data_IF_994770531171
#
_entry.id   IF_994770531171
#
_cell.length_a   1.000
_cell.length_b   1.000
_cell.length_c   1.000
_cell.angle_alpha   90.00
_cell.angle_beta   90.00
_cell.angle_gamma   90.00
#
_symmetry.space_group_name_H-M   'P 1'
#
loop_
_entity.id
_entity.type
_entity.pdbx_description
1 polymer ?
#
# COMPACT_ATOMS: atom_id res chain seq x y z
N UNK A 1 -20.32 8.50 6.36
CA UNK A 1 -19.06 9.33 5.26
C UNK A 1 -17.93 8.60 6.16
N UNK A 2 -17.41 9.40 7.52
CA UNK A 2 -16.18 9.09 7.93
C UNK A 2 -15.74 7.44 7.69
N UNK A 3 -16.31 6.91 7.89
CA UNK A 3 -15.66 4.77 7.46
C UNK A 3 -16.24 4.98 6.63
N UNK A 4 -16.87 5.58 5.62
CA UNK A 4 -16.43 5.51 4.31
C UNK A 4 -15.15 5.24 3.10
N UNK A 5 -14.77 6.46 4.02
CA UNK A 5 -13.43 7.51 3.54
C UNK A 5 -12.46 6.46 3.67
N UNK A 6 -12.53 6.47 5.33
CA UNK A 6 -11.60 5.00 5.98
C UNK A 6 -11.87 4.17 5.30
N UNK A 7 -12.85 3.37 5.16
CA UNK A 7 -12.41 2.00 4.10
C UNK A 7 -12.17 2.29 2.66
N UNK A 8 -12.36 3.49 2.19
CA UNK A 8 -11.99 3.34 0.88
C UNK A 8 -10.15 3.41 0.98
N UNK A 9 -9.81 4.76 1.63
CA UNK A 9 -8.25 4.82 1.72
C UNK A 9 -6.99 3.54 2.17
N UNK A 10 -8.09 2.82 3.05
CA UNK A 10 -7.43 1.25 3.66
C UNK A 10 -7.22 0.44 2.47
N UNK A 11 -8.30 0.34 1.25
CA UNK A 11 -8.63 -0.66 0.29
C UNK A 11 -7.27 -0.07 -0.26
N UNK A 12 -7.19 1.28 -0.84
CA UNK A 12 -6.09 1.68 -1.41
C UNK A 12 -4.80 2.09 -1.40
N UNK A 13 -4.68 1.84 0.30
CA UNK A 13 -3.75 1.66 0.78
C UNK A 13 -2.90 -0.02 0.72
N UNK A 14 -4.02 -0.44 0.67
CA UNK A 14 -3.93 -2.22 0.62
C UNK A 14 -3.72 -2.66 -1.02
N UNK A 15 -4.46 -2.37 -2.02
CA UNK A 15 -4.34 -2.87 -3.39
C UNK A 15 -3.06 -2.21 -4.31
N UNK A 16 -2.86 -0.71 -3.69
CA UNK A 16 -1.29 -0.13 -4.88
C UNK A 16 0.00 -0.95 -4.80
N UNK A 17 0.03 -1.65 -3.55
CA UNK A 17 1.01 -2.81 -3.21
C UNK A 17 1.24 -3.74 -4.33
N UNK A 18 -0.06 -4.18 -4.89
CA UNK A 18 -0.15 -4.69 -5.81
C UNK A 18 0.28 -4.25 -7.32
N UNK A 19 0.37 -2.96 -7.81
CA UNK A 19 0.91 -2.33 -8.58
C UNK A 19 2.30 -2.35 -8.91
N UNK A 20 2.54 -2.30 -9.86
CA UNK A 20 3.85 -2.61 -10.47
C UNK A 20 4.11 -1.62 -11.84
N UNK A 21 5.14 -1.30 -12.91
CA UNK A 21 5.98 -1.29 -13.42
C UNK A 21 7.35 -1.60 -14.47
N UNK A 22 6.85 -1.23 -15.90
CA UNK A 22 8.21 -1.76 -16.89
C UNK A 22 8.47 -0.37 -17.72
N UNK A 23 8.94 -0.39 -18.15
CA UNK A 23 9.81 0.46 -19.21
C UNK A 23 9.40 -0.13 -20.31
N UNK A 24 8.92 0.54 -21.75
CA UNK A 24 8.70 -0.43 -22.63
C UNK A 24 9.99 0.58 -23.65
N UNK A 25 9.95 -0.17 -24.64
CA UNK A 25 10.60 0.07 -26.13
C UNK A 25 10.91 1.49 -26.55
N UNK A 26 9.41 1.98 -26.48
CA UNK A 26 9.22 3.40 -26.73
C UNK A 26 9.83 4.43 -25.56
N UNK A 27 10.27 3.94 -24.42
CA UNK A 27 10.65 4.90 -22.97
C UNK A 27 9.67 4.89 -22.74
N UNK A 28 8.35 4.50 -22.50
CA UNK A 28 7.24 5.01 -21.80
C UNK A 28 6.89 3.88 -20.48
N UNK A 29 6.82 4.33 -19.39
CA UNK A 29 6.51 3.87 -18.39
C UNK A 29 4.79 3.35 -18.46
N UNK A 30 4.51 1.76 -18.47
CA UNK A 30 3.73 1.23 -17.79
C UNK A 30 3.06 0.39 -16.69
N UNK A 31 2.09 0.88 -16.38
CA UNK A 31 1.55 -0.11 -15.08
C UNK A 31 0.59 -0.73 -14.80
N UNK A 32 0.89 -1.84 -14.21
CA UNK A 32 -0.34 -2.93 -14.26
C UNK A 32 -0.38 -3.45 -12.60
N UNK A 33 -1.39 -4.56 -12.76
CA UNK A 33 -1.64 -4.87 -11.91
C UNK A 33 -0.76 -6.53 -11.53
N UNK A 34 -0.55 -7.16 -10.78
CA UNK A 34 0.83 -8.11 -10.41
C UNK A 34 -0.26 -9.30 -10.19
N UNK A 35 -0.42 -10.35 -10.81
CA UNK A 35 -1.62 -11.23 -10.77
C UNK A 35 -0.83 -12.86 -10.97
N UNK A 36 -0.92 -13.90 -10.57
CA UNK A 36 -0.89 -15.20 -10.29
C UNK A 36 -0.09 -15.55 -11.85
N UNK A 37 -0.16 -15.14 -12.90
CA UNK A 37 -0.92 -15.23 -14.08
C UNK A 37 0.78 -14.15 -14.72
N UNK A 38 1.45 -12.86 -14.32
CA UNK A 38 2.12 -12.00 -14.35
C UNK A 38 1.39 -10.64 -14.15
N UNK A 39 2.04 -9.65 -14.94
CA UNK A 39 1.49 -8.11 -14.87
C UNK A 39 0.23 -7.89 -16.11
N UNK A 40 -0.94 -7.66 -15.31
CA UNK A 40 -2.15 -7.02 -16.05
C UNK A 40 -2.11 -5.53 -16.04
N UNK A 41 -1.63 -5.29 -17.25
CA UNK A 41 -1.07 -3.93 -17.85
C UNK A 41 -2.62 -2.66 -17.57
N UNK A 42 -2.80 -1.92 -17.13
CA UNK A 42 -4.12 -0.55 -17.29
C UNK A 42 -4.45 -0.51 -19.12
N UNK A 43 -3.28 -0.53 -19.84
CA UNK A 43 -3.56 0.35 -21.01
C UNK A 43 -3.41 -0.91 -22.14
N UNK A 44 -4.57 -2.01 -21.96
CA UNK A 44 -4.44 -2.67 -23.14
C UNK A 44 -4.60 -1.94 -24.43
N UNK A 45 -3.79 -2.36 -25.41
CA UNK A 45 -3.90 -1.38 -26.83
C UNK A 45 -3.28 -1.14 -27.82
N UNK A 46 -1.93 -1.08 -26.70
CA UNK A 46 -0.59 -0.47 -27.52
C UNK A 46 -0.22 -1.97 -28.29
N UNK A 47 -0.29 -3.27 -28.50
CA UNK A 47 0.39 -3.89 -29.22
C UNK A 47 1.97 -4.34 -28.04
N UNK A 48 1.95 -3.72 -26.86
CA UNK A 48 2.96 -3.79 -26.31
C UNK A 48 3.40 -4.95 -25.24
N UNK A 49 4.57 -5.54 -25.39
CA UNK A 49 4.93 -7.03 -25.14
C UNK A 49 4.95 -6.81 -23.54
N UNK A 50 4.03 -6.94 -22.81
CA UNK A 50 3.90 -7.63 -21.31
C UNK A 50 5.33 -8.12 -21.09
N UNK A 51 6.18 -7.78 -20.37
CA UNK A 51 7.75 -9.06 -19.68
C UNK A 51 7.11 -10.50 -19.14
N UNK A 52 7.32 -11.32 -19.24
CA UNK A 52 6.87 -12.40 -18.57
C UNK A 52 7.60 -12.89 -17.37
N UNK A 53 8.28 -12.54 -17.00
CA UNK A 53 8.92 -12.23 -15.47
C UNK A 53 8.27 -12.58 -14.47
N UNK A 54 9.19 -13.65 -13.53
CA UNK A 54 8.56 -13.78 -12.24
C UNK A 54 8.37 -13.35 -11.06
N UNK A 55 8.79 -11.87 -11.59
CA UNK A 55 8.83 -10.86 -10.85
C UNK A 55 7.52 -10.14 -10.89
N UNK A 56 6.83 -10.28 -11.90
CA UNK A 56 5.52 -9.71 -12.06
C UNK A 56 4.55 -10.67 -11.67
N UNK A 57 4.78 -11.92 -10.94
CA UNK A 57 3.46 -12.33 -10.04
C UNK A 57 3.51 -12.23 -8.95
N UNK A 58 2.21 -12.04 -8.63
CA UNK A 58 1.54 -12.09 -6.94
C UNK A 58 2.73 -12.75 -5.96
N UNK A 59 3.78 -12.30 -5.21
CA UNK A 59 3.88 -12.88 -4.15
C UNK A 59 3.80 -13.01 -2.75
N UNK A 60 4.57 -13.47 -1.35
CA UNK A 60 3.79 -13.47 -0.35
C UNK A 60 4.20 -11.73 -0.04
N UNK A 61 5.74 -11.30 0.14
CA UNK A 61 6.32 -10.10 0.21
C UNK A 61 5.20 -8.87 -0.38
N UNK A 62 4.43 -9.17 -1.46
CA UNK A 62 3.16 -8.10 -1.34
C UNK A 62 2.06 -7.79 -0.06
N UNK A 63 1.75 -8.99 -0.15
CA UNK A 63 1.02 -9.22 0.90
C UNK A 63 1.50 -8.57 2.39
N UNK A 64 2.65 -9.25 2.87
CA UNK A 64 3.38 -8.30 4.06
C UNK A 64 3.03 -6.81 3.88
N UNK A 65 3.55 -6.17 2.80
CA UNK A 65 4.00 -4.72 2.50
C UNK A 65 2.43 -3.92 2.46
N UNK A 66 1.54 -4.80 1.69
CA UNK A 66 0.47 -4.15 1.80
C UNK A 66 -0.63 -3.99 2.66
N UNK A 67 -0.62 -5.26 4.23
CA UNK A 67 -0.71 -5.36 5.08
C UNK A 67 -0.02 -4.27 6.11
N UNK A 68 0.97 -4.16 5.99
CA UNK A 68 1.83 -3.20 6.47
C UNK A 68 1.80 -1.68 6.02
N UNK A 69 1.42 -1.30 4.90
CA UNK A 69 0.64 -0.19 4.58
C UNK A 69 -0.94 0.11 5.28
N UNK A 70 -1.82 -0.53 5.26
CA UNK A 70 -2.94 -0.74 6.15
C UNK A 70 -2.65 -0.28 7.52
N UNK A 71 -1.57 -0.84 7.85
CA UNK A 71 -1.14 -0.64 9.90
C UNK A 71 -1.11 0.85 10.50
N UNK A 72 0.48 1.41 8.89
CA UNK A 72 0.19 2.30 8.76
C UNK A 72 -0.72 3.37 8.62
N UNK A 73 -1.78 3.02 7.94
CA UNK A 73 -2.36 4.33 7.42
C UNK A 73 -3.25 4.32 8.34
N UNK A 74 -4.05 3.19 9.37
CA UNK A 74 -4.73 2.91 10.63
C UNK A 74 -3.78 3.89 11.67
N UNK A 75 -2.96 3.59 12.00
CA UNK A 75 -1.98 4.02 12.91
C UNK A 75 -1.87 5.70 12.78
N UNK A 76 -2.05 6.40 11.52
CA UNK A 76 -1.96 7.69 11.31
C UNK A 76 -3.41 8.01 11.34
N UNK A 77 -4.41 7.63 10.87
CA UNK A 77 -5.78 7.91 10.76
C UNK A 77 -6.31 8.32 12.33
N UNK A 78 -5.83 6.85 13.29
CA UNK A 78 -6.05 6.82 14.58
C UNK A 78 -5.42 7.91 15.65
N UNK A 79 -4.16 8.00 15.18
CA UNK A 79 -3.84 9.63 15.84
C UNK A 79 -4.01 10.87 15.87
N UNK A 80 -5.10 10.92 14.80
CA UNK A 80 -5.89 12.44 14.60
C UNK A 80 -7.14 12.19 15.31
N UNK A 81 -7.30 13.70 16.39
CA UNK A 81 -8.47 13.88 17.29
C UNK A 81 -9.47 14.00 16.57
N UNK A 82 -9.86 14.22 15.62
CA UNK A 82 -11.22 14.25 14.81
C UNK A 82 -11.89 12.96 14.28
N UNK A 83 -10.16 12.20 13.99
CA UNK A 83 -10.75 10.65 13.21
C UNK A 83 -11.44 10.39 14.49
N UNK A 84 -10.33 9.72 15.24
CA UNK A 84 -10.82 9.10 16.64
C UNK A 84 -12.16 9.49 16.86
N UNK A 85 -12.17 10.82 17.55
CA UNK A 85 -13.20 11.10 18.14
C UNK A 85 -14.80 11.20 17.11
N UNK A 86 -14.63 11.12 15.94
CA UNK A 86 -15.48 10.06 15.08
C UNK A 86 -16.18 8.66 15.17
N UNK A 87 -14.78 7.61 15.52
CA UNK A 87 -14.50 6.48 15.37
C UNK A 87 -15.20 6.15 16.98
N UNK A 88 -14.58 6.93 18.18
CA UNK A 88 -14.91 6.08 19.38
C UNK A 88 -15.27 7.52 19.91
N UNK A 89 -16.45 7.81 20.18
CA UNK A 89 -17.04 8.67 20.64
C UNK A 89 -17.04 8.93 22.02
N UNK A 90 -16.98 9.71 22.97
CA UNK A 90 -16.53 9.61 24.22
C UNK A 90 -15.30 9.23 24.80
N UNK A 91 -14.51 8.14 24.11
CA UNK A 91 -13.17 7.63 24.68
C UNK A 91 -11.74 8.91 24.19
N UNK A 92 -12.48 10.04 23.52
CA UNK A 92 -11.30 10.58 23.09
C UNK A 92 -9.95 10.75 23.98
N UNK A 93 -10.14 11.08 25.08
CA UNK A 93 -9.29 11.36 26.15
C UNK A 93 -8.41 10.02 26.32
N UNK A 94 -9.36 9.01 26.69
CA UNK A 94 -8.49 7.54 27.25
C UNK A 94 -7.46 7.37 26.13
N UNK A 95 -7.80 7.66 24.94
CA UNK A 95 -7.32 7.23 23.44
C UNK A 95 -6.24 8.11 23.68
N UNK A 96 -5.73 9.09 24.16
CA UNK A 96 -4.30 10.22 23.92
C UNK A 96 -3.47 9.40 24.11
N UNK A 97 -3.19 8.97 25.09
CA UNK A 97 -1.88 7.93 25.49
C UNK A 97 -1.67 6.76 23.78
N UNK A 98 -3.33 5.80 23.48
CA UNK A 98 -2.90 5.25 22.10
C UNK A 98 -2.33 6.09 21.22
N UNK A 99 -2.85 7.16 20.70
CA UNK A 99 -3.28 8.18 19.61
C UNK A 99 -1.50 8.58 19.63
N UNK A 100 -0.59 8.88 20.72
CA UNK A 100 1.23 9.06 20.68
C UNK A 100 1.80 7.61 20.04
N UNK A 101 1.33 6.68 20.99
CA UNK A 101 2.39 5.80 21.62
C UNK A 101 1.91 4.81 19.85
N UNK A 102 0.70 4.49 19.51
CA UNK A 102 0.59 3.55 17.97
C UNK A 102 1.39 3.86 16.76
N UNK A 103 1.71 4.89 16.33
CA UNK A 103 2.40 4.93 15.36
C UNK A 103 3.81 4.93 15.42
N UNK A 104 4.47 5.32 16.74
CA UNK A 104 6.06 5.07 16.78
C UNK A 104 6.23 3.35 16.76
N UNK A 105 4.96 2.26 17.82
CA UNK A 105 5.00 0.98 17.78
C UNK A 105 5.07 0.52 16.18
N UNK A 106 3.77 0.83 15.59
CA UNK A 106 4.02 0.82 14.01
C UNK A 106 5.01 0.94 13.47
N UNK A 107 5.69 1.72 13.45
CA UNK A 107 7.06 2.59 12.84
C UNK A 107 7.85 1.25 12.94
N UNK A 108 8.38 1.17 13.95
CA UNK A 108 9.16 0.28 14.64
C UNK A 108 9.64 -1.08 14.14
N UNK A 109 7.89 -1.54 14.29
CA UNK A 109 7.42 -3.17 13.54
C UNK A 109 7.74 -3.04 11.65
N UNK A 110 7.47 -1.83 11.22
CA UNK A 110 7.45 -1.42 9.82
C UNK A 110 8.77 -1.66 9.75
N UNK A 111 9.46 -0.91 10.27
CA UNK A 111 11.20 -0.85 9.88
C UNK A 111 11.82 -2.02 9.94
N UNK A 112 11.64 -2.75 11.18
CA UNK A 112 11.62 -4.38 10.87
C UNK A 112 11.61 -4.95 9.88
N UNK A 113 10.04 -5.52 9.33
CA UNK A 113 10.11 -5.83 8.65
C UNK A 113 10.01 -5.51 6.89
N UNK A 114 10.38 -4.11 6.44
CA UNK A 114 11.32 -3.58 5.15
C UNK A 114 12.41 -3.97 5.41
N UNK A 115 12.81 -4.59 6.26
CA UNK A 115 14.47 -5.10 6.28
C UNK A 115 14.48 -6.40 5.59
N UNK A 116 13.33 -7.59 6.72
CA UNK A 116 13.08 -9.26 6.07
C UNK A 116 12.89 -9.03 5.34
N UNK A 117 12.17 -8.35 4.48
CA UNK A 117 10.89 -8.46 3.06
C UNK A 117 10.98 -7.18 2.55
N UNK A 118 12.42 -6.97 1.31
CA UNK A 118 12.37 -5.94 0.70
C UNK A 118 11.48 -5.92 -0.49
N UNK A 119 11.24 -5.00 -1.01
CA UNK A 119 10.30 -4.87 -2.09
C UNK A 119 11.58 -4.52 -3.03
N UNK A 120 10.47 -5.38 -4.19
CA UNK A 120 11.32 -5.11 -5.87
C UNK A 120 10.36 -4.35 -6.81
N UNK A 121 8.99 -4.09 -5.94
CA UNK A 121 8.36 -3.27 -6.72
C UNK A 121 8.38 -1.76 -7.12
N UNK A 122 8.15 -0.95 -8.34
CA UNK A 122 8.14 -0.05 -8.67
C UNK A 122 6.67 0.73 -9.12
N UNK A 123 5.89 0.38 -8.65
CA UNK A 123 4.31 0.29 -8.64
C UNK A 123 4.26 2.15 -8.24
N UNK A 124 2.93 2.67 -8.36
CA UNK A 124 1.98 3.77 -8.44
C UNK A 124 2.57 4.04 -6.56
N UNK A 125 3.40 5.63 -7.08
CA UNK A 125 3.81 6.13 -5.69
C UNK A 125 5.59 5.75 -5.79
N UNK A 126 6.08 4.68 -6.67
CA UNK A 126 7.60 4.45 -6.59
C UNK A 126 8.20 5.03 -7.63
N UNK A 127 9.49 5.43 -7.35
CA UNK A 127 10.18 5.94 -8.25
C UNK A 127 10.19 4.87 -9.62
N UNK A 128 10.08 5.04 -10.77
CA UNK A 128 9.72 4.04 -12.05
C UNK A 128 11.40 3.77 -11.89
N UNK A 129 11.15 2.42 -12.38
CA UNK A 129 12.48 1.89 -12.90
C UNK A 129 12.68 1.87 -14.15
#
# INVERSE_FOLDING_TARGET
MIYSLLGLCTLSCFFFHFTDSFRGPDGKVYYGFVTLNGLAVFKTGLGVEVPKDDRYKVGLSDFVHALMSVLVFVAIAFSDHRVAGCVFPGHAAEMDEVMQSFPLMVGIICSGLFLVFPTTRYGIGCVSA
#
